data_IF_936061132823
#
_entry.id   IF_936061132823
#
_cell.length_a   1.000
_cell.length_b   1.000
_cell.length_c   1.000
_cell.angle_alpha   90.00
_cell.angle_beta   90.00
_cell.angle_gamma   90.00
#
_symmetry.space_group_name_H-M   'P 1'
#
loop_
_entity.id
_entity.type
_entity.pdbx_description
1 polymer ?
#
# COMPACT_ATOMS: atom_id res chain seq x y z
N UNK A 1 -14.66 -10.98 -33.24
CA UNK A 1 -13.23 -11.74 -32.42
C UNK A 1 -12.54 -10.40 -32.46
N UNK A 2 -12.23 -9.42 -31.09
CA UNK A 2 -11.54 -8.48 -31.09
C UNK A 2 -9.89 -8.56 -31.56
N UNK A 3 -9.38 -7.82 -32.55
CA UNK A 3 -8.45 -8.23 -32.47
C UNK A 3 -7.20 -7.55 -32.04
N UNK A 4 -6.30 -8.42 -31.14
CA UNK A 4 -4.69 -7.62 -30.32
C UNK A 4 -4.54 -6.53 -31.34
N UNK A 5 -4.21 -5.51 -30.61
CA UNK A 5 -3.16 -4.17 -31.55
C UNK A 5 -2.33 -3.86 -30.55
N UNK A 6 -0.84 -4.58 -30.75
CA UNK A 6 0.48 -4.35 -30.12
C UNK A 6 0.35 -2.55 -29.84
N UNK A 7 0.32 -1.29 -30.87
CA UNK A 7 0.27 -0.21 -30.66
C UNK A 7 -0.15 0.40 -29.34
N UNK A 8 -1.21 0.01 -28.64
CA UNK A 8 -2.17 0.00 -27.82
C UNK A 8 -1.13 0.04 -26.56
N UNK A 9 -0.02 -1.19 -26.49
CA UNK A 9 0.54 -1.66 -25.32
C UNK A 9 1.81 -0.92 -24.90
N UNK A 10 2.63 -0.10 -26.45
CA UNK A 10 3.76 0.24 -26.59
C UNK A 10 4.20 1.06 -24.99
N UNK A 11 5.04 0.71 -24.35
CA UNK A 11 5.40 1.71 -23.58
C UNK A 11 4.44 2.02 -22.37
N UNK A 12 3.59 0.72 -22.15
CA UNK A 12 2.92 0.63 -21.00
C UNK A 12 3.80 -0.65 -20.19
N UNK A 13 4.99 -0.72 -19.26
CA UNK A 13 5.52 -1.62 -18.63
C UNK A 13 4.53 -1.46 -17.01
N UNK A 14 4.64 -2.91 -16.27
CA UNK A 14 4.96 -2.19 -14.86
C UNK A 14 5.90 -2.02 -14.25
N UNK A 15 5.90 -0.93 -13.30
CA UNK A 15 7.19 -0.44 -12.59
C UNK A 15 6.94 -0.38 -11.48
N UNK A 16 7.82 -1.36 -10.56
CA UNK A 16 8.22 -0.97 -9.05
C UNK A 16 8.84 -0.12 -8.88
N UNK A 17 8.99 0.70 -7.69
CA UNK A 17 10.27 1.38 -7.01
C UNK A 17 10.61 1.29 -5.62
N UNK A 18 11.88 0.94 -5.54
CA UNK A 18 12.45 0.56 -4.23
C UNK A 18 13.07 1.86 -3.51
N UNK A 19 12.82 1.96 -2.26
CA UNK A 19 13.64 2.59 -1.14
C UNK A 19 14.87 2.30 -1.03
N UNK A 20 15.99 3.01 -0.24
CA UNK A 20 17.52 2.33 -0.33
C UNK A 20 17.12 1.10 0.91
N UNK A 21 15.85 0.95 1.55
CA UNK A 21 16.23 -0.15 2.00
C UNK A 21 15.67 -1.73 1.32
N UNK A 22 15.20 -1.40 0.18
CA UNK A 22 14.85 -2.54 -0.85
C UNK A 22 13.23 -2.27 -0.63
N UNK A 23 12.17 -1.84 -0.24
CA UNK A 23 11.26 -1.81 0.06
C UNK A 23 10.33 -0.84 -1.28
N UNK A 24 8.92 -1.67 -1.70
CA UNK A 24 8.33 -1.38 -2.27
C UNK A 24 7.55 -0.54 -2.39
N UNK A 25 7.86 1.14 -2.55
CA UNK A 25 7.83 2.44 -2.72
C UNK A 25 6.71 2.86 -3.30
N UNK A 26 6.69 2.45 -4.45
CA UNK A 26 5.40 2.93 -5.83
C UNK A 26 5.44 1.70 -6.79
N UNK A 27 3.81 1.44 -6.73
CA UNK A 27 4.04 0.69 -8.13
C UNK A 27 3.31 1.70 -9.39
N UNK A 28 4.00 1.57 -10.42
CA UNK A 28 3.21 2.48 -11.56
C UNK A 28 3.07 1.89 -12.52
N UNK A 29 1.49 1.77 -13.24
CA UNK A 29 1.14 1.52 -14.17
C UNK A 29 0.95 2.78 -14.84
N UNK A 30 0.78 2.35 -16.23
CA UNK A 30 0.73 3.06 -17.25
C UNK A 30 -0.95 2.65 -18.20
N UNK A 31 -1.84 3.30 -18.27
CA UNK A 31 -2.85 3.04 -18.93
C UNK A 31 -3.12 3.87 -20.46
N UNK A 32 -3.96 3.47 -21.17
CA UNK A 32 -4.10 4.27 -22.44
C UNK A 32 -5.67 3.17 -22.85
N UNK A 33 -6.61 3.51 -23.36
CA UNK A 33 -7.99 3.03 -23.85
C UNK A 33 -7.74 3.05 -25.28
N UNK A 34 -7.33 3.51 -25.93
CA UNK A 34 -6.87 3.71 -27.68
C UNK A 34 -5.64 4.03 -27.61
N UNK A 35 -5.10 3.97 -29.25
CA UNK A 35 -3.93 3.96 -29.45
C UNK A 35 -3.12 5.05 -29.43
N UNK A 36 -3.56 6.02 -29.97
CA UNK A 36 -3.39 7.53 -30.20
C UNK A 36 -4.02 8.08 -28.98
N UNK A 37 -4.15 8.56 -27.67
CA UNK A 37 -4.97 8.65 -26.58
C UNK A 37 -3.68 9.45 -25.90
N UNK A 38 -3.45 10.17 -25.00
CA UNK A 38 -2.40 10.06 -23.84
C UNK A 38 -2.33 9.06 -23.12
N UNK A 39 -1.07 8.84 -22.47
CA UNK A 39 -0.66 7.68 -21.53
C UNK A 39 -1.21 8.45 -20.61
N UNK A 40 -1.74 7.44 -19.47
CA UNK A 40 -2.14 8.01 -17.95
C UNK A 40 -1.25 7.39 -17.18
N UNK A 41 -0.49 7.71 -16.29
CA UNK A 41 0.25 7.55 -15.17
C UNK A 41 -0.52 7.19 -13.70
N UNK A 42 -0.48 6.42 -13.63
CA UNK A 42 -0.96 5.79 -12.08
C UNK A 42 0.12 5.14 -11.31
N UNK A 43 0.13 6.05 -10.13
CA UNK A 43 1.17 5.85 -9.31
C UNK A 43 0.32 5.23 -7.94
N UNK A 44 0.83 4.53 -7.15
CA UNK A 44 0.48 4.06 -6.55
C UNK A 44 1.61 4.26 -5.57
N UNK A 45 1.10 4.85 -4.39
CA UNK A 45 2.13 5.26 -3.36
C UNK A 45 2.23 4.46 -2.23
N UNK A 46 3.28 3.49 -1.48
CA UNK A 46 3.16 3.01 -0.09
C UNK A 46 4.39 3.88 0.62
N UNK A 47 4.02 3.53 2.09
CA UNK A 47 4.89 4.14 2.84
C UNK A 47 4.88 3.25 4.21
N UNK A 48 6.28 3.34 4.84
CA UNK A 48 6.86 2.00 5.21
C UNK A 48 7.52 3.19 6.56
N UNK A 49 6.82 2.03 7.92
CA UNK A 49 7.76 2.89 9.34
C UNK A 49 9.30 2.38 9.54
N UNK A 50 10.29 3.03 10.47
CA UNK A 50 11.68 2.50 10.18
C UNK A 50 11.71 1.33 10.78
N UNK A 51 10.51 0.07 10.84
CA UNK A 51 11.46 -0.99 11.25
C UNK A 51 11.06 -1.82 9.76
N UNK A 52 10.51 -1.07 8.76
CA UNK A 52 9.99 -1.67 7.55
C UNK A 52 8.60 -2.24 6.88
N UNK A 53 7.61 -1.89 8.16
CA UNK A 53 6.27 -2.46 8.10
C UNK A 53 5.92 -0.89 7.49
N UNK A 54 4.73 -1.98 6.38
CA UNK A 54 3.79 -1.03 5.55
C UNK A 54 3.31 0.08 6.89
N UNK A 55 2.68 1.25 6.49
CA UNK A 55 2.13 2.02 7.47
C UNK A 55 1.07 2.82 6.82
N UNK A 56 0.77 2.74 5.29
CA UNK A 56 0.28 3.15 4.42
C UNK A 56 0.21 3.20 3.20
N UNK A 57 -1.33 3.27 2.57
CA UNK A 57 -0.84 2.67 1.08
C UNK A 57 -1.91 3.57 0.49
N UNK A 58 -1.48 4.09 -0.48
CA UNK A 58 -2.83 5.23 -1.69
C UNK A 58 -2.49 4.55 -3.11
N UNK A 59 -3.97 4.94 -3.53
CA UNK A 59 -4.48 4.68 -5.07
C UNK A 59 -4.00 6.40 -5.84
N UNK A 60 -4.02 5.83 -7.00
CA UNK A 60 -3.39 7.27 -7.74
C UNK A 60 -4.70 8.32 -7.89
N UNK A 61 -5.81 7.98 -7.56
CA UNK A 61 -7.25 9.16 -7.44
C UNK A 61 -6.92 9.84 -5.92
N UNK A 62 -6.65 8.88 -5.63
CA UNK A 62 -6.80 9.50 -3.72
C UNK A 62 -5.44 10.93 -3.68
N UNK A 63 -4.73 9.93 -3.87
CA UNK A 63 -3.16 10.77 -3.91
C UNK A 63 -3.40 12.06 -4.76
N UNK A 64 -3.99 11.73 -5.95
CA UNK A 64 -4.16 13.62 -6.32
C UNK A 64 -5.33 14.08 -5.79
N UNK A 65 -6.21 13.86 -5.02
CA UNK A 65 -7.05 14.26 -4.22
C UNK A 65 -6.54 14.92 -3.11
N UNK A 66 -5.31 14.07 -2.26
CA UNK A 66 -4.75 14.39 -1.45
C UNK A 66 -3.87 15.55 -1.27
N UNK A 67 -3.39 15.96 -2.78
CA UNK A 67 -1.90 16.83 -2.94
C UNK A 67 -2.97 18.42 -2.71
N UNK A 68 -4.59 18.38 -3.26
CA UNK A 68 -5.04 19.55 -2.88
C UNK A 68 -5.88 19.63 -1.62
N UNK A 69 -6.41 18.32 -0.83
CA UNK A 69 -6.70 18.40 0.73
C UNK A 69 -5.94 17.35 1.33
N UNK A 70 -5.11 17.82 2.29
CA UNK A 70 -4.67 17.01 3.18
C UNK A 70 -5.43 16.16 4.55
N UNK A 71 -6.90 16.71 4.38
CA UNK A 71 -7.71 15.76 5.04
C UNK A 71 -8.29 14.16 4.41
N UNK A 72 -7.92 14.35 2.99
CA UNK A 72 -8.21 12.60 2.43
C UNK A 72 -7.25 11.82 3.39
N UNK A 73 -8.24 10.75 3.08
CA UNK A 73 -7.33 9.53 4.11
C UNK A 73 -6.40 8.81 2.87
N UNK A 74 -5.85 8.22 3.52
CA UNK A 74 -5.31 6.83 2.39
C UNK A 74 -6.19 5.70 2.37
N UNK A 75 -6.11 4.57 1.35
CA UNK A 75 -6.88 3.60 0.92
C UNK A 75 -6.90 2.86 2.04
N UNK A 76 -5.58 2.65 3.08
CA UNK A 76 -5.55 1.48 4.13
C UNK A 76 -4.41 2.55 5.24
N UNK A 77 -4.50 2.48 6.51
CA UNK A 77 -3.89 3.11 7.46
C UNK A 77 -3.29 1.34 8.26
N UNK A 78 -1.91 1.15 8.34
CA UNK A 78 -2.02 0.06 9.40
C UNK A 78 -0.87 0.64 10.78
N UNK A 79 -1.31 0.04 11.56
CA UNK A 79 -0.37 0.31 13.25
C UNK A 79 0.31 -1.30 13.11
N UNK A 80 1.45 -1.54 13.61
CA UNK A 80 2.10 -2.52 14.18
C UNK A 80 2.39 -2.27 15.64
N UNK A 81 2.62 -3.73 16.18
CA UNK A 81 3.57 -3.58 17.39
C UNK A 81 4.78 -3.62 17.20
N UNK A 82 6.46 -3.61 17.44
CA UNK A 82 7.14 -3.82 17.51
C UNK A 82 7.61 -4.86 16.70
N UNK A 83 7.05 -6.22 16.84
CA UNK A 83 7.20 -7.53 15.86
C UNK A 83 6.76 -7.52 14.52
N UNK A 84 6.09 -5.98 14.38
CA UNK A 84 5.80 -6.20 12.68
C UNK A 84 4.42 -6.56 12.72
N UNK A 85 3.51 -7.17 13.58
CA UNK A 85 2.21 -7.48 13.47
C UNK A 85 0.87 -6.63 13.79
N UNK A 86 0.21 -6.62 12.71
CA UNK A 86 -0.92 -5.59 12.59
C UNK A 86 -1.98 -5.67 13.73
N UNK A 87 -1.95 -4.40 14.81
CA UNK A 87 -2.53 -4.45 15.64
C UNK A 87 -3.87 -3.30 15.06
N UNK A 88 -3.36 -2.80 14.00
CA UNK A 88 -5.05 -1.91 13.83
C UNK A 88 -4.87 -1.91 11.92
N UNK A 89 -6.48 -1.42 11.72
CA UNK A 89 -6.28 -1.28 10.29
C UNK A 89 -7.29 -0.25 9.80
N UNK A 90 -6.91 1.00 9.60
CA UNK A 90 -8.67 1.78 8.81
C UNK A 90 -8.23 1.81 7.67
N UNK A 91 -9.41 1.56 6.84
CA UNK A 91 -9.09 1.58 5.64
C UNK A 91 -10.57 2.25 5.43
N UNK A 92 -10.62 3.03 4.52
CA UNK A 92 -11.51 3.73 3.51
C UNK A 92 -13.23 2.88 2.89
N UNK A 93 -12.65 1.99 2.68
CA UNK A 93 -13.40 0.56 2.13
C UNK A 93 -14.40 0.06 2.64
N UNK A 94 -13.49 -0.57 4.01
CA UNK A 94 -13.52 -1.73 5.09
C UNK A 94 -14.03 -1.15 6.15
N UNK A 95 -13.92 0.13 6.13
CA UNK A 95 -13.65 0.74 8.14
C UNK A 95 -12.32 0.48 8.73
N UNK A 96 -12.79 0.34 10.34
CA UNK A 96 -11.83 0.12 11.28
C UNK A 96 -12.21 -1.21 12.12
N UNK A 97 -10.59 -1.96 11.87
CA UNK A 97 -10.90 -2.87 12.43
C UNK A 97 -9.84 -3.05 13.59
N UNK A 98 -9.31 -3.71 14.95
CA UNK A 98 -8.55 -3.74 15.74
C UNK A 98 -7.83 -5.43 15.86
N UNK A 99 -6.60 -6.07 15.89
CA UNK A 99 -6.70 -7.35 16.13
C UNK A 99 -5.91 -7.06 17.63
N UNK A 100 -5.54 -8.00 18.42
CA UNK A 100 -4.59 -8.13 19.47
C UNK A 100 -3.74 -8.96 18.97
N UNK A 101 -2.19 -8.75 19.33
CA UNK A 101 -1.01 -9.48 19.21
C UNK A 101 -0.85 -10.39 20.76
N UNK A 102 -1.42 -11.60 20.19
CA UNK A 102 -1.53 -12.61 21.36
C UNK A 102 0.25 -13.31 21.62
N UNK A 103 1.08 -11.79 22.21
CA UNK A 103 2.64 -12.55 22.55
C UNK A 103 2.25 -13.78 23.66
N UNK A 104 2.01 -14.89 23.80
CA UNK A 104 2.39 -15.73 24.92
C UNK A 104 3.76 -15.77 25.46
N UNK A 105 4.30 -14.85 26.29
CA UNK A 105 5.06 -14.94 27.38
C UNK A 105 4.32 -15.67 28.45
N UNK A 106 3.94 -16.99 28.68
CA UNK A 106 3.63 -17.28 30.38
C UNK A 106 4.83 -17.35 30.96
N UNK A 107 5.29 -16.13 31.75
CA UNK A 107 6.24 -16.35 32.81
C UNK A 107 5.93 -17.56 33.69
N UNK A 108 5.58 -18.25 34.13
CA UNK A 108 5.58 -19.60 34.82
C UNK A 108 6.29 -19.33 35.74
N UNK A 109 5.89 -18.36 36.87
CA UNK A 109 6.40 -18.27 38.16
C UNK A 109 6.20 -19.66 38.76
N UNK A 110 6.97 -19.92 38.69
CA UNK A 110 7.03 -21.61 39.51
C UNK A 110 7.40 -21.28 41.17
N UNK A 111 6.63 -20.84 41.93
CA UNK A 111 7.05 -20.98 43.27
C UNK A 111 7.25 -21.83 44.43
N UNK A 112 7.90 -23.08 44.60
CA UNK A 112 7.67 -24.32 44.92
C UNK A 112 7.76 -24.40 46.40
N UNK A 113 6.76 -24.63 47.58
CA UNK A 113 7.02 -24.65 49.29
C UNK A 113 8.01 -24.65 49.72
#
# INVERSE_FOLDING_TARGET
MSRFNPALYEKTPMVSVLDNRGLHVRDIGYHRAEVNNATDTRITHHQYNIQGSLIQSLDPRLYASQQNDSTIKPNFIWQHDLNGQILHTDSVDSGRTCCKSATVHQRRIIITP
#
